data_IF_991120582247
#
_entry.id   IF_991120582247
#
_cell.length_a   1.000
_cell.length_b   1.000
_cell.length_c   1.000
_cell.angle_alpha   90.00
_cell.angle_beta   90.00
_cell.angle_gamma   90.00
#
_symmetry.space_group_name_H-M   'P 1'
#
loop_
_entity.id
_entity.type
_entity.pdbx_description
1 polymer ?
#
# COMPACT_ATOMS: atom_id res chain seq x y z
N UNK A 1 -12.00 23.55 -26.35
CA UNK A 1 -11.61 24.00 -25.14
C UNK A 1 -12.54 22.73 -24.17
N UNK A 2 -11.97 21.24 -24.47
CA UNK A 2 -12.10 19.83 -23.94
C UNK A 2 -11.82 19.97 -22.36
N UNK A 3 -12.15 20.27 -21.39
CA UNK A 3 -12.35 19.97 -19.40
C UNK A 3 -12.53 18.36 -19.70
N UNK A 4 -11.53 17.89 -19.46
CA UNK A 4 -11.11 16.52 -19.15
C UNK A 4 -12.04 16.22 -17.31
N UNK A 5 -13.25 16.26 -16.97
CA UNK A 5 -13.22 15.90 -15.46
C UNK A 5 -12.88 14.51 -15.47
N UNK A 6 -11.63 14.75 -15.07
CA UNK A 6 -11.30 13.26 -14.70
C UNK A 6 -11.99 12.80 -13.41
N UNK A 7 -12.68 11.63 -13.13
CA UNK A 7 -13.61 11.14 -12.12
C UNK A 7 -12.66 10.60 -11.49
N UNK A 8 -11.88 11.16 -10.19
CA UNK A 8 -10.87 10.73 -9.01
C UNK A 8 -11.85 8.99 -8.02
N UNK A 9 -11.67 8.46 -8.48
CA UNK A 9 -12.57 7.17 -7.56
C UNK A 9 -11.27 6.65 -6.77
N UNK A 10 -11.37 7.28 -5.78
CA UNK A 10 -10.79 6.28 -4.61
C UNK A 10 -11.32 5.15 -3.83
N UNK A 11 -10.83 4.39 -3.75
CA UNK A 11 -10.99 2.50 -2.80
C UNK A 11 -9.87 2.85 -2.02
N UNK A 12 -10.56 2.14 -0.77
CA UNK A 12 -9.59 2.35 0.39
C UNK A 12 -9.52 0.70 0.64
N UNK A 13 -8.55 -0.31 0.75
CA UNK A 13 -8.75 -1.27 1.39
C UNK A 13 -7.42 -1.58 2.33
N UNK A 14 -8.18 -1.71 3.65
CA UNK A 14 -6.60 -2.43 4.46
C UNK A 14 -6.43 -3.76 4.20
N UNK A 15 -5.23 -3.55 4.77
CA UNK A 15 -4.25 -5.09 4.75
C UNK A 15 -3.93 -5.20 6.03
N UNK A 16 -4.69 -6.05 5.97
CA UNK A 16 -4.15 -7.20 7.97
C UNK A 16 -3.51 -7.78 7.72
N UNK A 17 -2.96 -8.87 9.04
CA UNK A 17 -2.27 -10.00 8.88
C UNK A 17 -2.66 -11.76 8.37
N UNK A 18 -3.92 -11.19 8.37
CA UNK A 18 -4.54 -12.31 7.22
C UNK A 18 -4.98 -12.07 6.19
N UNK A 19 -4.37 -10.75 5.11
CA UNK A 19 -5.16 -10.67 3.98
C UNK A 19 -3.49 -11.19 2.99
N UNK A 20 -4.29 -12.33 2.23
CA UNK A 20 -3.81 -12.52 0.97
C UNK A 20 -3.12 -11.58 0.02
N UNK A 21 -1.61 -11.83 0.08
CA UNK A 21 -1.26 -11.05 -1.06
C UNK A 21 -0.52 -12.04 -1.67
N UNK A 22 -0.66 -12.30 -3.06
CA UNK A 22 -0.16 -13.25 -4.00
C UNK A 22 0.24 -12.10 -5.41
N UNK A 23 1.28 -12.66 -5.96
CA UNK A 23 2.05 -11.66 -7.18
C UNK A 23 2.70 -12.48 -8.43
N UNK A 24 2.28 -11.86 -9.65
CA UNK A 24 2.75 -12.66 -11.16
C UNK A 24 3.65 -11.51 -11.55
N UNK A 25 4.62 -11.72 -11.88
CA UNK A 25 5.96 -11.20 -13.11
C UNK A 25 5.42 -11.68 -14.72
N UNK A 26 5.34 -10.81 -15.20
CA UNK A 26 4.87 -10.45 -16.77
C UNK A 26 6.12 -10.42 -17.40
N UNK A 27 5.93 -11.08 -18.80
CA UNK A 27 7.47 -11.19 -19.22
C UNK A 27 7.99 -9.92 -19.72
N UNK A 28 7.43 -9.03 -19.73
CA UNK A 28 8.00 -7.61 -20.51
C UNK A 28 8.32 -6.69 -19.25
N UNK A 29 8.36 -7.61 -17.65
CA UNK A 29 8.80 -6.86 -16.46
C UNK A 29 7.62 -5.69 -15.49
N UNK A 30 7.01 -6.18 -15.95
CA UNK A 30 5.62 -6.01 -15.63
C UNK A 30 4.94 -6.70 -13.91
N UNK A 31 4.70 -6.48 -13.09
CA UNK A 31 5.01 -6.81 -11.62
C UNK A 31 2.87 -6.72 -11.28
N UNK A 32 2.47 -7.82 -11.02
CA UNK A 32 1.07 -7.64 -10.51
C UNK A 32 0.54 -8.25 -9.11
N UNK A 33 0.49 -7.39 -8.08
CA UNK A 33 0.21 -8.09 -6.92
C UNK A 33 -1.29 -7.86 -6.77
N UNK A 34 -1.96 -9.06 -6.62
CA UNK A 34 -3.18 -9.23 -6.21
C UNK A 34 -3.61 -9.53 -4.30
N UNK A 35 -4.58 -8.18 -3.87
CA UNK A 35 -4.59 -8.51 -2.62
C UNK A 35 -5.78 -8.35 -2.23
N UNK A 36 -6.38 -9.60 -1.06
CA UNK A 36 -7.29 -9.51 -0.51
C UNK A 36 -8.07 -10.81 -1.12
N UNK A 37 -7.81 -11.79 -1.92
CA UNK A 37 -8.52 -12.56 -3.00
C UNK A 37 -8.88 -12.35 -3.84
N UNK A 38 -10.34 -13.42 -3.78
CA UNK A 38 -10.96 -13.33 -4.80
C UNK A 38 -12.07 -11.95 -4.86
N UNK A 39 -12.29 -10.93 -4.14
CA UNK A 39 -13.08 -10.13 -3.63
C UNK A 39 -11.86 -8.45 -3.56
N UNK A 40 -10.44 -8.61 -4.07
CA UNK A 40 -9.26 -7.74 -3.62
C UNK A 40 -9.43 -6.67 -4.54
N UNK A 41 -8.21 -6.39 -4.70
CA UNK A 41 -7.78 -5.01 -5.48
C UNK A 41 -6.09 -5.99 -6.08
N UNK A 42 -6.20 -4.95 -7.43
CA UNK A 42 -4.86 -5.29 -8.12
C UNK A 42 -4.11 -4.23 -8.59
N UNK A 43 -2.63 -4.59 -8.30
CA UNK A 43 -2.26 -3.73 -8.07
C UNK A 43 -0.82 -3.63 -9.60
N UNK A 44 -1.21 -3.33 -10.48
CA UNK A 44 0.08 -3.32 -11.58
C UNK A 44 1.01 -2.35 -11.66
N UNK A 45 2.11 -2.84 -11.45
CA UNK A 45 3.35 -1.59 -11.28
C UNK A 45 4.75 -2.46 -12.31
N UNK A 46 5.82 -1.27 -12.71
CA UNK A 46 7.15 -1.74 -13.02
C UNK A 46 7.91 -1.84 -12.24
N UNK A 47 9.18 -2.43 -12.70
CA UNK A 47 10.10 -2.33 -11.44
C UNK A 47 10.65 -1.42 -10.56
N UNK A 48 11.07 0.00 -11.47
CA UNK A 48 11.27 1.17 -10.94
C UNK A 48 10.04 1.53 -9.81
N UNK A 49 8.86 1.50 -10.50
CA UNK A 49 7.76 1.85 -9.72
C UNK A 49 7.50 0.51 -8.16
N UNK A 50 7.82 -0.15 -8.34
CA UNK A 50 7.83 -1.28 -7.10
C UNK A 50 8.80 -1.05 -6.36
N UNK A 51 9.89 -0.25 -6.49
CA UNK A 51 11.09 0.20 -5.88
C UNK A 51 10.85 1.32 -5.12
N UNK A 52 9.96 2.16 -5.63
CA UNK A 52 9.44 3.79 -4.90
C UNK A 52 8.76 2.71 -3.78
N UNK A 53 7.47 1.96 -4.29
CA UNK A 53 6.53 1.67 -3.56
C UNK A 53 7.30 0.74 -2.60
N UNK A 54 8.08 0.04 -2.19
CA UNK A 54 8.83 -0.02 -1.20
C UNK A 54 9.25 0.62 -0.37
N UNK A 55 10.10 1.45 -0.95
CA UNK A 55 10.74 2.56 -0.29
C UNK A 55 10.18 3.47 1.13
N UNK A 56 8.61 4.10 0.06
CA UNK A 56 7.77 4.97 1.41
C UNK A 56 7.04 3.99 1.81
N UNK A 57 6.66 2.34 1.22
CA UNK A 57 6.52 1.15 2.22
C UNK A 57 7.26 1.33 3.85
N UNK A 58 8.43 1.25 3.76
CA UNK A 58 9.20 1.43 4.84
C UNK A 58 9.43 2.43 5.75
N UNK A 59 9.23 3.45 4.99
CA UNK A 59 9.38 4.96 5.68
C UNK A 59 7.52 4.79 6.51
N UNK A 60 7.17 4.71 5.83
CA UNK A 60 5.09 4.76 6.47
C UNK A 60 5.27 3.82 7.87
N UNK A 61 6.15 2.38 7.54
CA UNK A 61 6.29 1.64 8.46
C UNK A 61 7.14 1.82 10.09
N UNK A 62 8.24 2.96 9.31
CA UNK A 62 8.94 3.18 10.56
C UNK A 62 8.16 4.23 11.38
N UNK A 63 7.33 5.29 10.06
CA UNK A 63 6.63 6.70 11.10
C UNK A 63 5.59 5.68 11.93
N UNK A 64 5.13 4.84 11.56
CA UNK A 64 3.79 4.06 12.33
C UNK A 64 4.44 3.14 13.59
N UNK A 65 5.59 2.57 13.76
CA UNK A 65 6.21 2.22 14.76
C UNK A 65 6.24 3.66 15.51
N UNK A 66 7.14 4.26 15.26
CA UNK A 66 7.63 5.98 16.38
C UNK A 66 6.08 6.47 16.94
N UNK A 67 4.89 6.36 15.92
CA UNK A 67 3.38 7.11 16.25
C UNK A 67 2.89 6.11 17.44
N UNK A 68 3.16 4.52 17.72
CA UNK A 68 2.69 4.08 18.58
C UNK A 68 3.59 4.09 19.57
N UNK A 69 4.99 4.05 19.73
CA UNK A 69 5.97 4.20 20.90
C UNK A 69 5.53 5.63 21.33
N UNK A 70 5.43 6.97 20.95
CA UNK A 70 4.38 7.83 21.72
C UNK A 70 3.44 7.68 22.41
N UNK A 71 2.40 6.65 22.17
CA UNK A 71 1.39 6.67 22.76
C UNK A 71 1.44 5.88 23.90
N UNK A 72 2.80 5.18 24.26
CA UNK A 72 2.39 4.17 25.31
C UNK A 72 3.29 5.02 26.11
N UNK A 73 4.06 6.14 26.27
CA UNK A 73 4.79 7.16 27.15
C UNK A 73 3.46 7.92 27.97
N UNK A 74 2.48 8.17 27.37
CA UNK A 74 1.37 8.96 27.95
C UNK A 74 0.13 8.49 29.00
N UNK A 75 0.33 7.18 28.89
CA UNK A 75 -0.25 6.10 30.02
C UNK A 75 0.12 5.85 31.25
N UNK A 76 1.81 5.98 31.22
CA UNK A 76 2.55 5.82 32.46
C UNK A 76 3.18 7.26 33.47
N UNK A 77 2.12 8.40 32.56
CA UNK A 77 2.30 9.15 34.11
C UNK A 77 0.86 9.71 34.32
N UNK A 78 -0.38 9.02 34.20
CA UNK A 78 -1.68 9.14 35.14
C UNK A 78 -2.03 8.68 36.30
#
# INVERSE_FOLDING_TARGET
>A
MISNSGVEVSAWVKIGDSTDIDYHVFPDGLVEFSIGGRDGFDLVTTEPGLHTLLIHGEEALRAARSALADTDEDCATG
#
